data_IF_844986420246
#
_entry.id   IF_844986420246
#
_cell.length_a   1.000
_cell.length_b   1.000
_cell.length_c   1.000
_cell.angle_alpha   90.00
_cell.angle_beta   90.00
_cell.angle_gamma   90.00
#
_symmetry.space_group_name_H-M   'P 1'
#
loop_
_entity.id
_entity.type
_entity.pdbx_description
1 polymer ?
#
# COMPACT_ATOMS: atom_id res chain seq x y z
N UNK A 1 29.83 -15.12 -17.62
CA UNK A 1 29.49 -15.09 -18.97
C UNK A 1 29.05 -13.70 -19.47
N UNK A 2 29.16 -12.44 -20.04
CA UNK A 2 28.18 -11.39 -20.14
C UNK A 2 26.85 -11.98 -20.39
N UNK A 3 25.67 -11.32 -20.12
CA UNK A 3 24.06 -11.40 -20.82
C UNK A 3 24.13 -10.72 -22.04
N UNK A 4 23.98 -11.40 -23.47
CA UNK A 4 23.86 -10.52 -24.71
C UNK A 4 22.68 -9.56 -24.25
N UNK A 5 22.81 -8.58 -24.44
CA UNK A 5 21.98 -7.30 -24.75
C UNK A 5 21.96 -6.42 -22.82
N UNK A 6 22.80 -6.60 -22.60
CA UNK A 6 23.05 -5.96 -21.14
C UNK A 6 24.37 -4.86 -21.17
N UNK A 7 23.12 -3.42 -21.55
CA UNK A 7 24.45 -2.36 -20.95
C UNK A 7 24.35 -1.96 -19.78
N UNK A 8 25.98 -2.14 -19.30
CA UNK A 8 26.36 -2.35 -18.27
C UNK A 8 25.91 -0.37 -17.36
N UNK A 9 25.51 -0.01 -16.71
CA UNK A 9 25.46 1.41 -15.96
C UNK A 9 26.34 1.62 -15.31
N UNK A 10 27.40 2.50 -15.69
CA UNK A 10 29.13 2.81 -15.10
C UNK A 10 28.62 3.69 -13.55
N UNK A 11 27.97 4.33 -13.39
CA UNK A 11 27.28 4.66 -12.55
C UNK A 11 26.86 3.80 -11.14
N UNK A 12 25.94 3.48 -11.50
CA UNK A 12 25.46 2.11 -10.49
C UNK A 12 26.59 1.25 -10.48
N UNK A 13 27.31 0.92 -11.08
CA UNK A 13 28.27 -0.06 -10.89
C UNK A 13 29.24 0.54 -9.44
N UNK A 14 30.04 1.53 -9.78
CA UNK A 14 30.37 2.29 -8.85
C UNK A 14 29.98 2.48 -7.58
N UNK A 15 28.62 2.99 -7.93
CA UNK A 15 28.01 3.25 -6.20
C UNK A 15 27.90 1.74 -5.37
N UNK A 16 27.59 0.32 -6.29
CA UNK A 16 27.48 -0.62 -5.78
C UNK A 16 29.13 -0.96 -5.36
N UNK A 17 29.91 -0.59 -6.34
CA UNK A 17 31.21 -0.98 -5.55
C UNK A 17 31.84 -0.24 -4.50
N UNK A 18 31.30 1.01 -4.07
CA UNK A 18 31.77 1.77 -2.91
C UNK A 18 30.84 1.38 -1.90
N UNK A 19 29.75 0.69 -1.32
CA UNK A 19 29.19 0.22 -0.74
C UNK A 19 30.21 -0.52 0.35
N UNK A 20 30.06 0.39 1.45
CA UNK A 20 30.90 -0.26 2.38
C UNK A 20 30.27 -0.84 3.76
N UNK A 21 28.57 -1.07 3.56
CA UNK A 21 27.86 -1.52 4.67
C UNK A 21 26.56 -1.74 3.80
N UNK A 22 25.90 -2.83 3.91
CA UNK A 22 24.97 -3.21 2.90
C UNK A 22 23.76 -3.80 4.38
N UNK A 23 22.34 -2.71 4.89
CA UNK A 23 21.61 -3.02 5.59
C UNK A 23 20.37 -3.41 5.06
N UNK A 24 19.91 -4.80 5.41
CA UNK A 24 18.76 -5.46 5.39
C UNK A 24 17.70 -4.38 4.89
N UNK A 25 16.63 -4.94 3.82
CA UNK A 25 15.66 -4.33 3.54
C UNK A 25 14.80 -4.51 5.11
N UNK A 26 14.39 -3.13 5.33
CA UNK A 26 13.34 -3.36 6.79
C UNK A 26 12.63 -5.18 6.49
N UNK A 27 12.04 -5.51 7.18
CA UNK A 27 11.25 -7.07 7.25
C UNK A 27 10.05 -5.89 7.30
N UNK A 28 9.53 -6.45 6.27
CA UNK A 28 7.98 -5.81 5.86
C UNK A 28 7.16 -6.95 6.23
N UNK A 29 6.90 -6.61 7.79
CA UNK A 29 6.15 -7.60 8.12
C UNK A 29 4.47 -7.33 7.62
N UNK A 30 4.08 -8.11 6.52
CA UNK A 30 2.90 -8.89 5.67
C UNK A 30 1.85 -9.01 6.79
N UNK A 31 0.98 -8.18 7.45
CA UNK A 31 0.29 -8.88 8.05
C UNK A 31 -0.57 -9.75 7.44
N UNK A 32 -1.68 -10.71 7.75
CA UNK A 32 -2.87 -12.13 7.26
C UNK A 32 -3.94 -10.44 6.84
N UNK A 33 -4.22 -11.05 5.65
CA UNK A 33 -5.57 -10.45 4.62
C UNK A 33 -6.44 -10.06 6.03
N UNK A 34 -7.08 -8.97 5.87
CA UNK A 34 -8.01 -9.20 6.59
C UNK A 34 -9.81 -9.11 5.86
N UNK A 35 -10.15 -10.46 6.20
CA UNK A 35 -11.34 -10.57 5.25
C UNK A 35 -12.29 -9.46 5.57
N UNK A 36 -12.94 -9.03 6.93
CA UNK A 36 -14.09 -7.72 6.76
C UNK A 36 -13.87 -6.55 7.12
N UNK A 37 -13.70 -5.39 6.70
CA UNK A 37 -13.32 -4.20 6.92
C UNK A 37 -14.13 -3.10 7.65
N UNK A 38 -15.35 -3.96 7.64
CA UNK A 38 -16.16 -2.89 8.13
C UNK A 38 -17.58 -3.32 9.26
N UNK A 39 -18.09 -2.91 9.73
CA UNK A 39 -19.30 -3.52 9.77
C UNK A 39 -20.29 -1.53 9.95
N UNK A 40 -21.60 -1.63 10.61
CA UNK A 40 -22.59 -0.36 10.25
C UNK A 40 -21.90 0.86 10.58
N UNK A 41 -21.07 0.93 11.49
CA UNK A 41 -20.42 2.28 12.03
C UNK A 41 -18.84 2.08 12.25
N UNK A 42 -18.11 0.97 11.87
CA UNK A 42 -16.52 1.46 11.97
C UNK A 42 -16.04 0.44 11.19
N UNK A 43 -14.97 1.26 10.40
CA UNK A 43 -14.55 0.60 9.19
C UNK A 43 -12.76 1.15 9.30
N UNK A 44 -12.33 -0.26 8.84
CA UNK A 44 -10.49 -0.29 8.70
C UNK A 44 -9.84 0.69 7.32
N UNK A 45 -9.12 1.12 7.59
CA UNK A 45 -8.16 2.00 6.74
C UNK A 45 -6.75 2.19 6.56
N UNK A 46 -6.03 2.44 5.59
CA UNK A 46 -4.80 2.56 6.02
C UNK A 46 -4.06 0.90 5.63
N UNK A 47 -2.81 1.07 6.67
CA UNK A 47 -1.96 -0.30 6.68
C UNK A 47 -2.99 -1.13 7.65
N UNK A 48 -4.05 -0.56 8.59
CA UNK A 48 -5.14 -1.78 9.28
C UNK A 48 -6.05 -2.24 8.24
N UNK A 49 -6.18 -2.02 7.00
CA UNK A 49 -6.96 -2.72 6.33
C UNK A 49 -5.79 -3.35 4.95
N UNK A 50 -5.05 -2.46 4.23
CA UNK A 50 -4.15 -3.38 3.69
C UNK A 50 -2.86 -2.68 3.84
N UNK A 51 -2.39 -3.25 4.49
CA UNK A 51 -0.78 -3.35 5.25
C UNK A 51 0.17 -3.52 3.96
N UNK A 52 1.07 -2.42 3.55
CA UNK A 52 1.63 -2.26 2.62
C UNK A 52 3.17 -2.34 2.83
N UNK A 53 3.99 -2.85 2.18
CA UNK A 53 5.05 -2.75 2.25
C UNK A 53 5.63 -1.60 1.02
N UNK A 54 6.94 -1.07 1.65
CA UNK A 54 8.13 -0.42 0.53
C UNK A 54 7.38 1.19 0.31
N UNK A 55 6.83 1.96 1.36
CA UNK A 55 6.99 3.19 1.13
C UNK A 55 5.33 3.64 0.60
N UNK A 56 4.27 3.19 0.25
CA UNK A 56 2.72 3.35 -0.23
C UNK A 56 1.98 3.40 0.92
N UNK A 57 1.75 3.27 1.98
CA UNK A 57 0.99 3.35 2.96
C UNK A 57 0.65 4.59 3.13
N UNK A 58 1.22 5.80 3.46
CA UNK A 58 0.65 6.91 3.21
C UNK A 58 -0.29 7.47 2.13
N UNK A 59 0.41 7.15 0.70
CA UNK A 59 -0.33 7.39 0.09
C UNK A 59 -1.72 6.90 -0.39
N UNK A 60 -1.50 5.28 -0.13
CA UNK A 60 -3.04 4.34 0.05
C UNK A 60 -4.38 5.16 1.15
N UNK A 61 -3.35 5.58 2.18
CA UNK A 61 -4.03 5.81 3.24
C UNK A 61 -5.16 7.35 3.34
N UNK A 62 -4.27 8.32 2.30
CA UNK A 62 -4.98 9.65 1.63
C UNK A 62 -5.41 9.12 0.77
N UNK A 63 -5.93 8.13 -0.17
CA UNK A 63 -6.66 7.51 -0.98
C UNK A 63 -7.88 7.15 -0.68
N UNK A 64 -7.62 6.14 0.83
CA UNK A 64 -8.66 5.52 1.33
C UNK A 64 -10.08 6.84 2.32
N UNK A 65 -8.84 8.04 2.45
CA UNK A 65 -9.73 8.97 3.58
C UNK A 65 -10.45 9.82 2.12
N UNK A 66 -9.79 9.81 0.82
CA UNK A 66 -10.57 10.73 -0.03
C UNK A 66 -12.02 9.81 -0.57
N UNK A 67 -11.82 8.63 -0.54
CA UNK A 67 -12.76 7.26 -1.41
C UNK A 67 -13.84 7.18 0.07
N UNK A 68 -13.64 7.56 1.37
CA UNK A 68 -14.03 7.01 2.16
C UNK A 68 -15.75 8.10 2.43
N UNK A 69 -14.66 9.69 2.29
CA UNK A 69 -15.82 10.84 2.59
C UNK A 69 -16.48 11.15 1.44
N UNK A 70 -15.98 10.65 -0.17
CA UNK A 70 -17.18 10.62 -1.25
C UNK A 70 -18.18 9.61 -0.81
N UNK A 71 -18.05 8.59 -0.35
CA UNK A 71 -18.77 7.24 -0.37
C UNK A 71 -19.81 7.41 0.71
N UNK A 72 -19.58 8.09 1.61
CA UNK A 72 -20.19 8.25 2.81
C UNK A 72 -21.60 9.81 2.83
N UNK A 73 -20.74 10.69 1.55
CA UNK A 73 -21.46 12.01 1.36
C UNK A 73 -22.41 11.37 -0.09
N UNK A 74 -22.63 10.41 -0.54
CA UNK A 74 -23.36 9.92 -1.83
C UNK A 74 -24.11 8.80 -1.62
N UNK A 75 -24.42 8.13 -0.33
CA UNK A 75 -25.27 7.40 0.18
C UNK A 75 -25.96 7.73 1.66
N UNK A 76 -26.72 7.25 1.60
CA UNK A 76 -28.50 7.63 2.64
C UNK A 76 -28.08 6.89 4.19
N UNK A 77 -26.85 6.15 4.47
CA UNK A 77 -26.16 5.54 5.50
C UNK A 77 -24.98 5.75 5.50
N UNK A 78 -24.96 5.23 7.07
CA UNK A 78 -23.55 4.98 7.40
C UNK A 78 -22.97 3.88 6.87
N UNK A 79 -23.75 2.94 6.96
CA UNK A 79 -23.17 1.49 6.82
C UNK A 79 -23.05 0.77 4.90
N UNK A 80 -24.62 2.05 4.44
CA UNK A 80 -23.63 1.70 3.15
C UNK A 80 -22.84 2.68 2.41
N UNK A 81 -22.60 4.08 2.65
CA UNK A 81 -21.27 4.43 2.71
C UNK A 81 -20.00 3.87 3.05
N UNK A 82 -20.01 2.49 4.17
CA UNK A 82 -18.81 2.24 4.67
C UNK A 82 -18.70 0.81 3.70
N UNK A 83 -19.80 -0.14 3.26
CA UNK A 83 -19.79 -0.83 2.26
C UNK A 83 -19.64 -0.60 0.82
N UNK A 84 -19.55 0.59 -0.22
CA UNK A 84 -19.30 1.09 -0.96
C UNK A 84 -18.04 1.70 -1.07
N UNK A 85 -17.59 2.17 0.09
CA UNK A 85 -16.26 2.71 0.36
C UNK A 85 -15.19 0.98 0.11
N UNK A 86 -15.81 0.11 0.65
CA UNK A 86 -15.17 -1.28 1.03
C UNK A 86 -15.03 -2.04 -0.49
N UNK A 87 -16.21 -1.43 -1.30
CA UNK A 87 -16.45 -2.33 -2.43
C UNK A 87 -15.41 -1.46 -3.55
N UNK A 88 -15.50 -0.20 -3.23
CA UNK A 88 -14.17 0.24 -3.79
C UNK A 88 -12.95 0.41 -3.63
N UNK A 89 -12.47 0.05 -2.58
CA UNK A 89 -10.93 0.31 -2.01
C UNK A 89 -10.65 -1.54 -1.92
N UNK A 90 -11.56 -2.09 -1.64
CA UNK A 90 -10.51 -3.61 -1.94
C UNK A 90 -9.86 -3.81 -3.17
N UNK A 91 -8.41 -4.60 -2.70
CA UNK A 91 -7.67 -5.33 -4.23
C UNK A 91 -8.21 -6.21 -5.46
#
# INVERSE_FOLDING_TARGET
MPIPGHRPEPQALEIIRATTQLHRPTLMHTLAEVPVWHDEHVVLVGDAAHPVGAGQGASMAIEDAVVLARALAETDSTGEGLAEYDRLRRP
#
